data_IF_373368657559
#
_entry.id   IF_373368657559
#
_cell.length_a   1.000
_cell.length_b   1.000
_cell.length_c   1.000
_cell.angle_alpha   90.00
_cell.angle_beta   90.00
_cell.angle_gamma   90.00
#
_symmetry.space_group_name_H-M   'P 1'
#
loop_
_entity.id
_entity.type
_entity.pdbx_description
1 polymer ?
#
# COMPACT_ATOMS: atom_id res chain seq x y z
N UNK A 1 16.86 0.88 -10.00
CA UNK A 1 16.57 -0.56 -10.21
C UNK A 1 16.24 -0.95 -11.90
N UNK A 2 17.38 -1.11 -12.28
CA UNK A 2 16.57 -2.36 -13.72
C UNK A 2 17.24 -3.39 -13.07
N UNK A 3 16.10 -4.92 -13.36
CA UNK A 3 16.17 -5.99 -12.78
C UNK A 3 16.11 -6.42 -11.67
N UNK A 4 15.47 -5.69 -11.24
CA UNK A 4 14.88 -6.08 -9.49
C UNK A 4 13.55 -7.10 -9.33
N UNK A 5 13.44 -6.90 -10.62
CA UNK A 5 12.07 -8.56 -10.57
C UNK A 5 12.20 -9.23 -12.03
N UNK A 6 12.55 -10.11 -11.94
CA UNK A 6 12.15 -11.54 -12.76
C UNK A 6 11.18 -11.14 -14.05
N UNK A 7 9.96 -12.15 -13.18
CA UNK A 7 8.86 -12.55 -13.26
C UNK A 7 7.59 -11.70 -12.55
N UNK A 8 6.65 -11.46 -12.74
CA UNK A 8 5.29 -11.16 -12.35
C UNK A 8 4.09 -12.23 -12.82
N UNK A 9 3.39 -12.97 -11.75
CA UNK A 9 2.40 -13.95 -11.50
C UNK A 9 1.00 -13.11 -11.25
N UNK A 10 0.19 -13.43 -11.80
CA UNK A 10 -1.17 -12.94 -11.63
C UNK A 10 -1.87 -13.78 -10.76
N UNK A 11 -3.08 -13.75 -9.57
CA UNK A 11 -3.82 -14.34 -8.84
C UNK A 11 -4.21 -15.94 -9.36
N UNK A 12 -4.55 -15.86 -10.70
CA UNK A 12 -4.88 -16.81 -11.52
C UNK A 12 -4.08 -17.98 -12.15
N UNK A 13 -2.89 -17.38 -12.05
CA UNK A 13 -1.38 -18.46 -12.84
C UNK A 13 -1.19 -18.84 -11.69
N UNK A 14 -1.10 -18.38 -10.23
CA UNK A 14 -0.93 -19.22 -9.13
C UNK A 14 -1.64 -20.46 -8.33
N UNK A 15 -3.05 -19.79 -8.61
CA UNK A 15 -4.02 -20.60 -8.55
C UNK A 15 -3.88 -21.88 -9.00
N UNK A 16 -3.63 -21.97 -10.58
CA UNK A 16 -3.54 -22.80 -11.35
C UNK A 16 -2.17 -23.33 -11.00
N UNK A 17 -1.44 -22.69 -10.95
CA UNK A 17 0.04 -23.82 -10.12
C UNK A 17 -0.22 -25.01 -9.01
N UNK A 18 -0.83 -23.86 -7.78
CA UNK A 18 -1.32 -25.12 -6.85
C UNK A 18 -2.30 -26.15 -7.22
N UNK A 19 -3.15 -25.81 -8.32
CA UNK A 19 -3.78 -26.58 -8.08
C UNK A 19 -3.57 -27.97 -9.22
N UNK A 20 -2.85 -27.58 -10.34
CA UNK A 20 -1.51 -28.12 -11.03
C UNK A 20 -0.81 -29.33 -10.20
N UNK A 21 -0.55 -29.01 -9.19
CA UNK A 21 0.79 -29.55 -7.75
C UNK A 21 -0.06 -30.56 -6.80
N UNK A 22 -1.52 -30.44 -6.51
CA UNK A 22 -2.54 -30.94 -5.79
C UNK A 22 -2.49 -30.13 -4.86
N UNK A 23 -2.63 -29.25 -4.67
CA UNK A 23 -1.55 -28.24 -3.28
C UNK A 23 -3.32 -27.47 -2.69
N UNK A 24 -4.02 -28.13 -1.32
CA UNK A 24 -4.42 -27.73 -0.78
C UNK A 24 -4.66 -26.76 0.14
N UNK A 25 -3.90 -25.31 -0.18
CA UNK A 25 -3.66 -24.53 0.63
C UNK A 25 -4.38 -23.97 1.83
N UNK A 26 -6.42 -24.65 2.02
CA UNK A 26 -6.61 -24.68 3.30
C UNK A 26 -6.25 -25.63 4.67
N UNK A 27 -6.09 -26.32 4.02
CA UNK A 27 -5.74 -27.56 4.78
C UNK A 27 -4.27 -27.35 5.40
N UNK A 28 -3.46 -26.39 4.94
CA UNK A 28 -2.03 -25.97 5.53
C UNK A 28 -1.84 -25.23 6.61
N UNK A 29 -1.12 -24.83 7.65
CA UNK A 29 -1.03 -24.37 8.76
C UNK A 29 -0.18 -22.98 8.32
N UNK A 30 -1.26 -22.20 9.22
CA UNK A 30 -0.70 -20.77 9.03
C UNK A 30 0.96 -21.10 9.40
N UNK A 31 1.88 -20.04 8.36
CA UNK A 31 3.02 -19.84 9.30
C UNK A 31 3.15 -18.30 9.68
N UNK A 32 3.80 -17.68 10.92
CA UNK A 32 3.84 -16.92 11.68
C UNK A 32 4.63 -15.75 11.55
N UNK A 33 5.40 -15.94 9.70
CA UNK A 33 6.24 -14.85 9.69
C UNK A 33 5.33 -13.44 9.49
N UNK A 34 4.59 -13.17 10.31
CA UNK A 34 4.06 -11.71 9.58
C UNK A 34 4.35 -10.11 10.21
N UNK A 35 4.79 -9.86 9.28
CA UNK A 35 6.00 -8.63 9.29
C UNK A 35 4.88 -7.13 8.84
N UNK A 36 3.99 -7.17 8.56
CA UNK A 36 3.08 -6.08 7.65
C UNK A 36 2.41 -5.24 8.84
N UNK A 37 2.26 -4.22 8.73
CA UNK A 37 1.09 -3.03 9.51
C UNK A 37 0.17 -3.32 8.67
N UNK A 38 -1.20 -2.71 9.48
CA UNK A 38 -2.32 -2.46 8.79
C UNK A 38 -2.47 -1.61 8.01
N UNK A 39 -1.69 -0.26 7.94
CA UNK A 39 -1.42 0.61 6.99
C UNK A 39 -0.59 0.18 5.81
N UNK A 40 -0.25 -0.98 5.96
CA UNK A 40 0.76 -1.89 4.39
C UNK A 40 -0.41 -2.50 3.61
N UNK A 41 -1.39 -3.09 5.14
CA UNK A 41 -1.67 -4.51 4.21
C UNK A 41 -3.16 -3.71 3.66
N UNK A 42 -3.83 -2.69 4.35
CA UNK A 42 -5.02 -1.85 3.36
C UNK A 42 -4.87 -1.13 2.16
N UNK A 43 -3.49 -0.84 1.61
CA UNK A 43 -3.42 -0.05 0.33
C UNK A 43 -3.85 -0.62 -0.73
N UNK A 44 -4.80 -2.12 -0.82
CA UNK A 44 -4.19 -2.77 -1.73
C UNK A 44 -6.49 -2.67 -2.34
N UNK A 45 -7.02 -1.77 -1.83
CA UNK A 45 -8.28 -0.96 -2.28
C UNK A 45 -8.48 0.47 -2.71
N UNK A 46 -8.81 1.01 -2.81
CA UNK A 46 -8.89 2.84 -2.91
C UNK A 46 -9.01 3.39 -1.80
N UNK A 47 -8.09 4.27 -1.27
CA UNK A 47 -8.60 5.16 -0.15
C UNK A 47 -7.43 4.50 0.67
N UNK A 48 -6.96 2.96 0.64
CA UNK A 48 -5.86 2.74 1.77
C UNK A 48 -4.91 3.00 1.80
N UNK A 49 -4.53 3.36 0.55
CA UNK A 49 -2.96 4.59 0.86
C UNK A 49 -3.05 6.02 1.16
N UNK A 50 -4.33 6.31 0.94
CA UNK A 50 -4.41 7.56 1.74
C UNK A 50 -4.84 7.63 2.92
N UNK A 51 -5.19 6.92 3.74
CA UNK A 51 -5.13 6.23 4.99
C UNK A 51 -3.92 5.92 5.89
N UNK A 52 -3.46 4.83 5.20
CA UNK A 52 -1.94 4.28 5.66
C UNK A 52 -1.33 6.12 5.49
N UNK A 53 -1.36 7.03 4.62
CA UNK A 53 -0.21 7.93 4.83
C UNK A 53 -0.85 8.69 6.00
N UNK A 54 -2.39 8.90 5.84
CA UNK A 54 -2.84 9.97 7.22
C UNK A 54 -2.06 8.89 8.27
N UNK A 55 -2.44 8.07 9.20
CA UNK A 55 -2.10 7.71 10.19
C UNK A 55 -0.57 7.40 10.36
N UNK A 56 -0.20 7.36 9.36
CA UNK A 56 1.49 7.41 9.63
C UNK A 56 1.97 8.52 9.79
N UNK A 57 1.25 9.70 9.00
CA UNK A 57 1.82 11.38 9.27
C UNK A 57 1.10 12.06 10.71
N UNK A 58 0.08 11.40 11.44
CA UNK A 58 -0.62 11.83 12.82
C UNK A 58 0.34 10.89 13.67
N UNK A 59 0.73 9.65 12.78
CA UNK A 59 2.10 8.82 14.05
C UNK A 59 3.39 9.79 14.21
N UNK A 60 4.28 10.24 13.11
CA UNK A 60 5.01 10.75 12.71
C UNK A 60 4.61 11.86 13.10
N UNK A 61 4.10 12.86 13.17
CA UNK A 61 3.59 14.48 13.06
C UNK A 61 2.46 15.03 14.36
N UNK A 62 2.37 14.14 15.55
CA UNK A 62 1.08 14.83 16.32
C UNK A 62 1.07 16.16 16.15
N UNK A 63 1.58 16.85 16.57
CA UNK A 63 1.76 18.48 16.28
C UNK A 63 1.94 19.01 14.94
N UNK A 64 1.36 18.39 13.99
CA UNK A 64 0.88 19.27 12.87
C UNK A 64 -0.03 20.27 12.70
N UNK A 65 0.48 21.31 12.01
CA UNK A 65 -0.61 22.87 11.56
C UNK A 65 -1.19 22.46 10.86
N UNK A 66 -1.04 21.48 9.66
CA UNK A 66 -2.52 21.61 9.03
C UNK A 66 -2.76 19.80 9.21
N UNK A 67 -4.16 19.65 8.50
CA UNK A 67 -4.66 18.24 8.33
C UNK A 67 -4.38 17.87 7.22
N UNK A 68 -4.26 16.61 6.86
CA UNK A 68 -3.95 15.96 5.47
C UNK A 68 -5.56 15.47 5.11
N UNK A 69 -5.68 16.85 3.62
CA UNK A 69 -7.12 16.53 3.02
C UNK A 69 -6.70 15.80 1.92
N UNK A 70 -6.81 14.26 1.87
CA UNK A 70 -6.72 13.45 0.75
C UNK A 70 -8.04 13.81 0.15
N UNK A 71 -8.00 13.11 -1.65
CA UNK A 71 -8.44 13.07 -2.50
C UNK A 71 -8.53 11.94 -3.05
N UNK A 72 -9.53 10.88 -3.86
CA UNK A 72 -8.88 9.82 -4.38
C UNK A 72 -9.88 9.66 -5.56
N UNK A 73 -8.90 9.17 -6.83
CA UNK A 73 -9.46 8.67 -7.79
C UNK A 73 -9.82 7.05 -8.05
N UNK A 74 -10.71 6.45 -8.56
CA UNK A 74 -11.03 5.27 -8.60
C UNK A 74 -11.19 4.78 -10.04
N UNK A 75 -10.13 4.54 -10.87
CA UNK A 75 -10.00 3.99 -12.23
C UNK A 75 -9.69 5.19 -12.80
N UNK A 76 -8.97 4.81 -14.43
CA UNK A 76 -8.25 5.48 -15.13
C UNK A 76 -9.12 6.59 -15.67
N UNK A 77 -10.46 6.74 -15.23
CA UNK A 77 -11.52 7.82 -16.18
C UNK A 77 -11.50 8.49 -14.81
N UNK A 78 -11.49 8.60 -13.23
CA UNK A 78 -11.05 9.51 -12.57
C UNK A 78 -10.44 10.06 -12.40
N UNK A 79 -9.01 9.11 -12.80
CA UNK A 79 -7.76 9.87 -12.62
C UNK A 79 -7.44 11.01 -13.37
N UNK A 80 -7.78 10.71 -14.49
CA UNK A 80 -7.64 11.52 -16.20
C UNK A 80 -8.33 13.07 -15.95
N UNK A 81 -9.59 12.75 -14.71
CA UNK A 81 -10.46 14.21 -14.16
C UNK A 81 -9.48 14.95 -13.23
N UNK A 82 -9.03 13.67 -12.24
CA UNK A 82 -8.57 14.47 -11.11
C UNK A 82 -7.05 14.96 -11.52
N UNK A 83 -6.39 14.71 -12.30
CA UNK A 83 -4.65 14.97 -13.27
C UNK A 83 -5.51 16.56 -13.89
N UNK A 84 -6.76 16.63 -14.03
CA UNK A 84 -7.05 17.89 -15.16
C UNK A 84 -7.88 18.96 -14.28
N UNK A 85 -8.15 18.88 -13.51
CA UNK A 85 -8.80 19.61 -11.91
C UNK A 85 -6.80 20.11 -11.83
N UNK A 86 -6.04 19.30 -11.45
CA UNK A 86 -5.15 19.73 -11.33
C UNK A 86 -3.93 20.23 -12.12
N UNK A 87 -3.84 20.47 -13.75
CA UNK A 87 -3.39 20.97 -14.07
C UNK A 87 -4.41 22.51 -14.36
N UNK A 88 -5.77 23.00 -14.12
CA UNK A 88 -6.27 23.88 -14.18
C UNK A 88 -6.26 24.89 -12.66
N UNK A 89 -5.42 23.78 -11.73
CA UNK A 89 -4.83 24.65 -10.62
C UNK A 89 -6.56 24.57 -9.58
N UNK A 90 -7.65 23.72 -9.63
CA UNK A 90 -8.69 23.47 -8.95
C UNK A 90 -8.57 22.24 -8.14
N UNK A 91 -7.55 22.55 -7.47
CA UNK A 91 -6.69 21.63 -6.17
C UNK A 91 -7.43 22.04 -5.19
N UNK A 92 -8.07 21.34 -3.98
CA UNK A 92 -8.57 21.95 -2.31
C UNK A 92 -7.65 20.46 -1.63
N UNK A 93 -7.21 19.65 -2.29
CA UNK A 93 -6.49 18.79 -1.34
C UNK A 93 -4.88 18.63 -1.38
N UNK A 94 -4.18 18.42 -0.32
CA UNK A 94 -2.80 18.25 -0.56
C UNK A 94 -2.12 16.89 -0.66
N UNK A 95 -2.67 15.85 -0.72
CA UNK A 95 -2.62 14.73 -1.10
C UNK A 95 -3.64 14.30 -2.03
N UNK A 96 -3.50 13.15 -2.99
CA UNK A 96 -3.87 12.68 -3.90
C UNK A 96 -3.53 11.42 -4.24
N UNK A 97 -4.75 10.41 -4.56
CA UNK A 97 -4.32 9.19 -4.56
C UNK A 97 -5.38 8.59 -5.77
N UNK A 98 -4.46 7.75 -7.07
CA UNK A 98 -4.75 7.65 -7.92
C UNK A 98 -5.02 6.23 -8.25
N UNK A 99 -6.07 5.48 -8.24
CA UNK A 99 -5.40 3.63 -8.49
C UNK A 99 -6.41 3.52 -10.26
N UNK A 100 -5.48 3.23 -10.81
CA UNK A 100 -5.63 2.28 -12.36
C UNK A 100 -7.56 1.42 -12.34
N UNK A 101 -7.26 0.85 -11.25
CA UNK A 101 -8.51 0.01 -11.47
C UNK A 101 -9.40 0.37 -10.62
N UNK A 102 -10.53 0.06 -11.00
CA UNK A 102 -11.86 0.62 -10.04
C UNK A 102 -11.99 -0.93 -8.75
N UNK A 103 -12.16 0.31 -7.46
CA UNK A 103 -11.81 -0.54 -5.80
C UNK A 103 -10.32 -0.63 -5.81
N UNK A 104 -9.48 -0.36 -6.46
CA UNK A 104 -7.74 -0.38 -6.15
C UNK A 104 -7.26 -1.41 -6.74
N UNK A 105 -6.52 -2.34 -6.26
CA UNK A 105 -5.34 -3.48 -6.67
C UNK A 105 -6.59 -4.93 -6.28
N UNK A 106 -7.24 -4.70 -5.51
CA UNK A 106 -8.39 -5.70 -5.45
C UNK A 106 -9.48 -5.80 -6.36
N UNK A 107 -9.37 -4.72 -7.04
CA UNK A 107 -10.16 -4.50 -8.28
C UNK A 107 -9.53 -5.12 -9.74
N UNK A 108 -8.47 -5.27 -9.73
CA UNK A 108 -7.52 -5.84 -10.72
C UNK A 108 -8.28 -6.68 -11.88
N UNK A 109 -7.97 -6.88 -13.05
CA UNK A 109 -8.54 -7.77 -13.91
C UNK A 109 -8.38 -9.13 -13.91
N UNK A 110 -7.15 -9.37 -12.89
CA UNK A 110 -7.15 -11.02 -12.47
C UNK A 110 -7.33 -10.88 -11.15
N UNK A 111 -7.98 -10.55 -10.37
CA UNK A 111 -8.63 -11.28 -9.20
C UNK A 111 -9.29 -11.72 -9.19
N UNK A 112 -9.28 -12.94 -8.47
CA UNK A 112 -10.36 -14.17 -8.26
C UNK A 112 -11.73 -14.19 -7.73
N UNK A 113 -11.90 -12.67 -7.14
CA UNK A 113 -12.86 -12.79 -6.19
C UNK A 113 -13.83 -11.23 -6.75
N UNK A 114 -15.16 -10.86 -6.43
CA UNK A 114 -15.52 -9.63 -6.46
C UNK A 114 -14.27 -8.32 -5.33
N UNK A 115 -14.93 -7.13 -6.01
CA UNK A 115 -14.09 -6.23 -5.36
C UNK A 115 -14.48 -6.07 -4.14
N UNK A 116 -16.06 -6.13 -3.64
CA UNK A 116 -16.48 -6.11 -2.57
C UNK A 116 -15.99 -6.98 -0.90
N UNK A 117 -15.60 -8.51 -1.59
CA UNK A 117 -15.49 -9.68 -0.83
C UNK A 117 -13.58 -9.31 -0.59
N UNK A 118 -13.06 -8.72 -2.14
CA UNK A 118 -11.75 -8.90 -1.42
C UNK A 118 -11.61 -7.65 -0.57
N UNK A 119 -12.35 -6.70 -0.61
CA UNK A 119 -11.75 -5.27 -0.01
C UNK A 119 -12.32 -5.76 1.50
N UNK A 120 -13.30 -6.27 1.86
CA UNK A 120 -13.37 -7.33 2.72
C UNK A 120 -12.55 -8.26 3.69
N UNK A 121 -11.82 -8.79 2.97
CA UNK A 121 -10.64 -9.56 3.31
C UNK A 121 -9.50 -9.26 3.38
N UNK A 122 -9.21 -7.86 2.81
CA UNK A 122 -7.96 -6.85 2.85
C UNK A 122 -8.21 -6.56 4.25
N UNK A 123 -9.60 -5.49 4.64
CA UNK A 123 -10.20 -4.94 5.60
C UNK A 123 -9.48 -6.09 7.13
N UNK A 124 -10.34 -7.03 6.71
CA UNK A 124 -10.36 -8.54 8.17
C UNK A 124 -8.79 -8.86 8.20
N UNK A 125 -7.76 -8.91 7.37
CA UNK A 125 -6.48 -9.52 7.23
C UNK A 125 -5.65 -7.88 7.92
N UNK A 126 -6.43 -6.67 7.35
CA UNK A 126 -5.61 -5.45 8.09
C UNK A 126 -5.81 -5.19 9.47
N UNK A 127 -6.78 -5.67 10.26
CA UNK A 127 -7.35 -5.54 11.44
C UNK A 127 -5.85 -6.41 12.61
N UNK A 128 -6.31 -8.09 11.58
CA UNK A 128 -4.90 -8.98 12.38
C UNK A 128 -3.70 -8.15 12.72
N UNK A 129 -3.32 -7.24 12.12
CA UNK A 129 -1.96 -6.62 12.13
C UNK A 129 -1.60 -6.45 13.17
N UNK A 130 0.11 -6.54 14.33
CA UNK A 130 0.02 -6.57 15.26
C UNK A 130 0.70 -5.06 15.46
N UNK A 131 1.03 -4.56 14.54
CA UNK A 131 0.96 -2.98 14.22
C UNK A 131 0.29 -2.28 13.34
N UNK A 132 0.52 -0.85 13.41
CA UNK A 132 -0.85 -0.15 12.92
C UNK A 132 -0.34 0.74 11.43
N UNK A 133 1.13 1.88 11.57
CA UNK A 133 2.06 1.58 10.81
C UNK A 133 2.90 1.03 10.87
N UNK A 134 4.00 1.98 9.87
CA UNK A 134 5.22 1.30 9.86
C UNK A 134 6.01 1.82 10.82
N UNK A 135 5.89 3.28 11.00
CA UNK A 135 6.72 3.67 11.86
C UNK A 135 7.17 3.27 13.37
N UNK A 136 6.45 2.57 13.90
CA UNK A 136 6.15 1.60 15.16
C UNK A 136 6.48 -0.11 14.68
N UNK A 137 6.91 -0.48 13.52
CA UNK A 137 6.83 -1.75 13.69
C UNK A 137 8.83 -2.07 13.43
N UNK A 138 9.27 -3.20 13.93
CA UNK A 138 10.00 -3.74 14.75
C UNK A 138 11.23 -3.57 13.42
N UNK A 139 10.49 -4.55 12.31
CA UNK A 139 10.93 -5.16 11.27
C UNK A 139 12.07 -4.20 10.47
N UNK A 140 10.70 -2.60 10.16
CA UNK A 140 11.00 -1.98 9.60
C UNK A 140 12.08 -0.84 9.87
N UNK A 141 12.18 -0.43 11.17
CA UNK A 141 12.82 -0.26 12.28
C UNK A 141 14.43 -0.93 12.03
N UNK A 142 14.58 -2.37 11.83
CA UNK A 142 15.59 -3.05 11.49
C UNK A 142 16.46 -2.33 10.37
N UNK A 143 15.46 -2.51 9.62
CA UNK A 143 16.10 -2.61 8.21
C UNK A 143 16.25 -0.77 7.73
N UNK A 144 15.85 -0.17 8.86
CA UNK A 144 16.20 1.32 8.50
C UNK A 144 17.80 1.65 9.11
N UNK A 145 17.51 0.66 10.25
CA UNK A 145 19.21 0.61 10.57
C UNK A 145 20.25 -0.10 10.09
N UNK A 146 20.06 -1.13 9.48
CA UNK A 146 20.96 -1.55 8.38
C UNK A 146 21.41 -0.57 7.34
N UNK A 147 20.07 0.20 7.03
CA UNK A 147 20.37 1.40 6.17
C UNK A 147 21.31 2.57 6.55
N UNK A 148 21.67 2.49 7.49
CA UNK A 148 22.07 4.05 8.21
C UNK A 148 21.78 4.64 8.68
N UNK A 149 19.94 4.38 8.86
CA UNK A 149 19.58 5.55 9.79
C UNK A 149 18.62 5.00 10.74
N UNK A 150 19.95 5.47 12.25
CA UNK A 150 19.01 5.61 13.21
C UNK A 150 17.53 5.76 14.17
N UNK A 151 17.04 6.19 13.38
CA UNK A 151 15.26 6.73 13.73
C UNK A 151 14.86 6.99 12.08
N UNK A 152 13.64 6.33 12.28
CA UNK A 152 12.56 6.62 11.43
C UNK A 152 12.78 8.59 10.47
N UNK A 153 12.60 9.40 11.91
CA UNK A 153 12.71 10.96 11.71
C UNK A 153 14.23 10.94 11.02
N UNK A 154 15.26 10.08 11.01
CA UNK A 154 16.66 10.58 9.96
C UNK A 154 16.22 10.34 8.92
N UNK A 155 15.25 9.77 8.09
CA UNK A 155 14.69 9.55 6.51
C UNK A 155 14.22 10.61 6.17
N UNK A 156 13.38 11.45 6.89
CA UNK A 156 12.68 12.68 6.93
C UNK A 156 13.96 14.15 6.28
N UNK A 157 15.08 13.43 6.63
CA UNK A 157 16.20 14.42 6.48
C UNK A 157 17.09 14.24 5.33
N UNK A 158 17.25 12.94 4.67
CA UNK A 158 18.26 12.65 3.98
C UNK A 158 17.76 11.85 2.63
N UNK A 159 17.46 13.06 1.98
CA UNK A 159 16.76 13.20 0.67
C UNK A 159 17.06 12.22 -0.37
N UNK A 160 18.21 11.60 -0.35
CA UNK A 160 18.76 11.03 -1.56
C UNK A 160 18.18 9.38 -1.44
N UNK A 161 18.23 8.64 -0.87
CA UNK A 161 18.01 7.30 -0.54
C UNK A 161 16.93 6.69 -1.41
N UNK A 162 15.53 7.52 -1.58
CA UNK A 162 14.22 7.54 -2.59
C UNK A 162 14.31 8.52 -3.93
N UNK A 163 15.35 9.38 -3.84
CA UNK A 163 15.37 10.21 -4.99
C UNK A 163 16.65 9.40 -5.77
N UNK A 164 15.64 9.69 -7.47
CA UNK A 164 16.19 9.15 -8.79
C UNK A 164 17.54 9.91 -9.35
N UNK A 165 18.56 10.15 -9.62
CA UNK A 165 18.76 10.59 -10.80
C UNK A 165 18.08 10.29 -12.37
N UNK A 166 17.68 11.35 -12.41
CA UNK A 166 16.74 11.21 -14.00
C UNK A 166 17.60 11.28 -14.99
#
# INVERSE_FOLDING_TARGET
>A
IKDSTDYVLTFDEVAKMFKDADLDLASLPEDTKDHSSTAGRIYAHTGGVSKAVQMTFEHLCPDHKFPLRSIQANGIMECKKLLADVQAGNIKANFMEGMGCIGGCVGGPRSLLSREEATKHVDDYGAEARYETPAENPYVLEILLRLGFDTVGSLLHNDDIFTRDI
#
